data_IF_899264256007
#
_entry.id   IF_899264256007
#
_cell.length_a   1.000
_cell.length_b   1.000
_cell.length_c   1.000
_cell.angle_alpha   90.00
_cell.angle_beta   90.00
_cell.angle_gamma   90.00
#
_symmetry.space_group_name_H-M   'P 1'
#
loop_
_entity.id
_entity.type
_entity.pdbx_description
1 polymer ?
#
# COMPACT_ATOMS: atom_id res chain seq x y z
N UNK A 1 -5.98 -8.90 -10.72
CA UNK A 1 -3.98 -7.96 -10.05
C UNK A 1 -2.87 -9.01 -9.70
N UNK A 2 -2.20 -8.99 -10.44
CA UNK A 2 -1.08 -9.96 -10.07
C UNK A 2 -0.14 -9.43 -8.84
N UNK A 3 0.68 -10.44 -8.40
CA UNK A 3 1.47 -10.29 -6.87
C UNK A 3 2.19 -9.13 -7.19
N UNK A 4 3.13 -8.94 -8.25
CA UNK A 4 4.13 -8.08 -8.82
C UNK A 4 3.25 -6.35 -9.02
N UNK A 5 2.14 -6.47 -9.03
CA UNK A 5 1.40 -5.06 -9.24
C UNK A 5 0.99 -4.72 -7.91
N UNK A 6 0.36 -5.50 -7.47
CA UNK A 6 0.19 -5.16 -5.66
C UNK A 6 1.32 -4.73 -4.98
N UNK A 7 2.72 -5.34 -5.16
CA UNK A 7 3.82 -4.84 -4.65
C UNK A 7 4.03 -3.26 -5.04
N UNK A 8 4.31 -3.01 -6.25
CA UNK A 8 4.61 -1.52 -6.62
C UNK A 8 3.32 -0.79 -6.41
N UNK A 9 2.12 -1.28 -5.68
CA UNK A 9 1.45 -0.40 -5.47
C UNK A 9 1.68 0.02 -4.05
N UNK A 10 2.20 -0.96 -3.34
CA UNK A 10 2.61 -0.91 -1.85
C UNK A 10 3.55 0.14 -1.77
N UNK A 11 4.91 -0.19 -2.42
CA UNK A 11 5.68 0.52 -2.66
C UNK A 11 5.39 2.01 -2.86
N UNK A 12 4.68 2.53 -3.71
CA UNK A 12 4.06 4.42 -4.31
C UNK A 12 3.57 4.39 -2.55
N UNK A 13 2.76 3.58 -2.13
CA UNK A 13 1.98 3.84 -0.88
C UNK A 13 3.32 4.38 0.32
N UNK A 14 3.85 3.42 0.51
CA UNK A 14 5.07 3.78 1.25
C UNK A 14 5.87 4.93 0.99
N UNK A 15 5.99 4.94 -0.19
CA UNK A 15 7.14 6.24 -0.52
C UNK A 15 6.31 7.74 -0.62
N UNK A 16 4.84 7.77 -0.83
CA UNK A 16 3.98 9.01 -0.42
C UNK A 16 3.84 8.89 1.10
N UNK A 17 3.55 8.18 1.63
CA UNK A 17 3.96 8.44 3.48
C UNK A 17 5.18 8.88 3.72
N UNK A 18 6.25 8.50 3.30
CA UNK A 18 7.56 8.99 3.76
C UNK A 18 7.72 10.07 3.30
N UNK A 19 7.49 10.60 2.28
CA UNK A 19 7.57 12.10 1.49
C UNK A 19 6.70 13.62 2.23
N UNK A 20 5.99 12.56 3.42
CA UNK A 20 5.20 13.57 3.89
C UNK A 20 4.38 14.92 3.17
N UNK A 21 3.86 14.19 2.12
CA UNK A 21 3.07 15.09 1.55
C UNK A 21 1.48 15.18 1.62
N UNK A 22 1.22 14.06 2.51
CA UNK A 22 0.18 13.58 3.31
C UNK A 22 -0.41 14.23 4.01
N UNK A 23 -1.85 14.81 4.70
CA UNK A 23 -2.08 15.15 6.15
C UNK A 23 -2.39 13.81 6.82
N UNK A 24 -3.05 13.98 8.14
CA UNK A 24 -2.92 12.85 9.00
C UNK A 24 -4.22 12.02 8.25
N UNK A 25 -5.58 12.29 7.72
CA UNK A 25 -6.72 11.88 7.13
C UNK A 25 -6.24 11.00 6.14
N UNK A 26 -4.98 11.50 5.22
CA UNK A 26 -4.67 10.94 4.21
C UNK A 26 -3.92 9.51 4.73
N UNK A 27 -2.96 9.98 5.97
CA UNK A 27 -2.01 8.92 6.11
C UNK A 27 -2.82 7.95 6.68
N UNK A 28 -4.00 7.62 7.40
CA UNK A 28 -4.45 7.05 8.00
C UNK A 28 -5.39 6.18 6.69
N UNK A 29 -6.02 6.69 5.77
CA UNK A 29 -6.87 6.23 4.52
C UNK A 29 -5.80 5.08 4.13
N UNK A 30 -4.38 6.08 3.70
CA UNK A 30 -3.40 4.97 3.13
C UNK A 30 -2.71 3.76 3.85
N UNK A 31 -2.23 3.99 5.10
CA UNK A 31 -2.26 3.19 5.97
C UNK A 31 -3.51 1.89 6.11
N UNK A 32 -4.30 1.78 6.19
CA UNK A 32 -5.65 1.06 5.90
C UNK A 32 -5.50 0.27 4.60
N UNK A 33 -4.91 0.87 3.18
CA UNK A 33 -5.19 0.77 2.04
C UNK A 33 -3.70 -0.41 1.99
N UNK A 34 -2.50 0.31 2.35
CA UNK A 34 -1.55 -0.61 2.52
C UNK A 34 -1.55 -2.20 3.36
N UNK A 35 -2.31 -2.16 4.51
CA UNK A 35 -2.97 -3.07 5.50
C UNK A 35 -3.09 -4.15 3.87
N UNK A 36 -4.89 -3.63 3.44
CA UNK A 36 -5.33 -4.54 2.52
C UNK A 36 -4.89 -4.93 1.69
N UNK A 37 -4.03 -4.49 0.93
CA UNK A 37 -2.58 -4.97 -0.02
C UNK A 37 -1.78 -5.74 0.22
N UNK A 38 -1.47 -5.88 1.94
CA UNK A 38 -0.82 -6.74 2.11
C UNK A 38 -1.17 -8.38 2.41
N UNK A 39 -2.39 -7.98 2.80
CA UNK A 39 -2.91 -9.34 2.81
C UNK A 39 -3.37 -10.01 1.48
N UNK A 40 -3.90 -8.79 0.58
CA UNK A 40 -4.38 -9.63 -0.85
C UNK A 40 -2.65 -10.35 -1.33
N UNK A 41 -1.94 -10.00 -0.90
CA UNK A 41 -0.34 -10.24 -1.52
C UNK A 41 -0.29 -11.35 -0.60
N UNK A 42 -0.42 -11.92 0.43
CA UNK A 42 -0.10 -12.69 1.60
C UNK A 42 -1.56 -13.96 0.78
N UNK A 43 -1.99 -13.55 0.03
CA UNK A 43 -3.07 -14.30 -0.26
C UNK A 43 -2.90 -15.08 -1.96
N UNK A 44 -2.11 -14.43 -2.12
CA UNK A 44 -1.77 -14.65 -3.56
C UNK A 44 -0.62 -15.92 -3.59
N UNK A 45 -1.31 -16.90 -4.51
CA UNK A 45 -0.26 -18.25 -5.07
C UNK A 45 0.42 -17.80 -5.95
N UNK A 46 1.59 -17.96 -6.37
CA UNK A 46 2.64 -18.12 -7.08
C UNK A 46 2.34 -19.20 -8.01
#
# INVERSE_FOLDING_TARGET
MSKKEIIELLESIDQNINDGNLDDAQIDIAINLRTLYKDLVNGEKE
#
